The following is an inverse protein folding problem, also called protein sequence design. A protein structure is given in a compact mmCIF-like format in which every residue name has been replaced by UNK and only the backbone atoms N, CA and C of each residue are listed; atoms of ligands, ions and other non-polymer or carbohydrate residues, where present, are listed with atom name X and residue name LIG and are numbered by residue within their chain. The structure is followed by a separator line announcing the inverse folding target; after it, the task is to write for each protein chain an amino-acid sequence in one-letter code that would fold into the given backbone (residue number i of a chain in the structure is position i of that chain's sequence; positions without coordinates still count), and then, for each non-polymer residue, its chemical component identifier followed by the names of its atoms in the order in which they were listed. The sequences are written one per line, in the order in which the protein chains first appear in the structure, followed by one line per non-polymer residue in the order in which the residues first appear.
data_IF_159743350207
#
_entry.id   IF_159743350207
#
_cell.length_a   1.000
_cell.length_b   1.000
_cell.length_c   1.000
_cell.angle_alpha   90.00
_cell.angle_beta   90.00
_cell.angle_gamma   90.00
#
_symmetry.space_group_name_H-M   'P 1'
#
loop_
_entity.id
_entity.type
_entity.pdbx_description
1 polymer ?
#
# COMPACT_ATOMS: atom_id res chain seq x y z
N UNK A 1 18.44 12.36 -0.86
CA UNK A 1 17.04 11.19 -1.23
C UNK A 1 18.04 10.03 -1.38
N UNK A 2 18.27 8.77 -0.90
CA UNK A 2 19.33 7.96 -1.68
C UNK A 2 18.83 7.51 -2.89
N UNK A 3 19.89 7.41 -4.37
CA UNK A 3 19.51 6.73 -4.89
C UNK A 3 18.86 5.26 -5.16
N UNK A 4 18.45 4.97 -4.05
CA UNK A 4 18.17 3.62 -3.90
C UNK A 4 16.80 2.92 -4.66
N UNK A 5 15.96 4.33 -5.00
CA UNK A 5 14.99 3.63 -6.18
C UNK A 5 15.04 3.81 -7.69
N UNK A 6 16.36 3.85 -7.61
CA UNK A 6 16.93 3.91 -9.35
C UNK A 6 17.53 2.21 -9.68
N UNK A 7 17.55 1.32 -8.43
CA UNK A 7 17.50 0.13 -8.49
C UNK A 7 16.31 -1.20 -8.54
N UNK A 8 15.52 -0.52 -8.32
CA UNK A 8 13.92 -0.90 -7.93
C UNK A 8 13.94 -1.82 -9.55
N UNK A 9 13.98 -3.18 -9.53
CA UNK A 9 13.39 -3.92 -10.57
C UNK A 9 12.15 -4.67 -10.61
N UNK A 10 11.32 -4.64 -11.52
CA UNK A 10 9.87 -4.46 -11.87
C UNK A 10 9.39 -5.66 -12.62
N UNK A 11 10.71 -6.40 -13.22
CA UNK A 11 10.43 -7.42 -14.06
C UNK A 11 10.30 -8.99 -13.86
N UNK A 12 9.48 -10.05 -14.33
CA UNK A 12 9.36 -11.42 -14.63
C UNK A 12 8.29 -11.89 -13.61
N UNK A 13 9.13 -12.44 -12.56
CA UNK A 13 8.53 -13.29 -11.50
C UNK A 13 8.23 -12.67 -9.95
N UNK A 14 9.33 -12.05 -10.03
CA UNK A 14 9.45 -10.55 -8.47
C UNK A 14 8.56 -10.02 -8.05
N UNK A 15 7.66 -9.07 -8.99
CA UNK A 15 6.36 -8.80 -8.98
C UNK A 15 4.87 -9.14 -8.24
N UNK A 16 5.11 -10.10 -9.22
CA UNK A 16 4.03 -10.95 -8.83
C UNK A 16 3.95 -11.71 -7.59
N UNK A 17 5.02 -12.25 -7.35
CA UNK A 17 5.37 -13.13 -5.94
C UNK A 17 5.60 -12.05 -4.78
N UNK A 18 5.96 -10.61 -5.01
CA UNK A 18 6.04 -9.47 -4.12
C UNK A 18 4.67 -8.97 -3.63
N UNK A 19 3.99 -8.93 -4.35
CA UNK A 19 2.42 -8.50 -4.50
C UNK A 19 1.59 -9.64 -3.88
N UNK A 20 1.91 -11.31 -3.62
CA UNK A 20 1.33 -11.88 -2.95
C UNK A 20 1.69 -11.66 -1.85
N UNK A 21 3.14 -11.68 -1.46
CA UNK A 21 3.88 -11.54 -0.29
C UNK A 21 2.66 -10.01 0.72
N UNK A 22 2.84 -8.98 0.11
CA UNK A 22 2.65 -8.29 0.75
C UNK A 22 0.97 -8.04 0.52
N UNK A 23 0.52 -8.75 -0.18
CA UNK A 23 -1.27 -9.33 -0.52
C UNK A 23 -1.26 -10.03 1.74
N UNK A 24 -0.43 -10.65 1.78
CA UNK A 24 -0.28 -11.40 3.31
C UNK A 24 -0.19 -10.89 4.09
N UNK A 25 1.08 -9.91 4.05
CA UNK A 25 1.43 -8.78 5.41
C UNK A 25 0.43 -7.75 5.77
N UNK A 26 -0.27 -7.02 4.85
CA UNK A 26 -1.27 -5.77 4.80
C UNK A 26 -2.05 -6.36 6.40
N UNK A 27 -2.01 -5.48 7.11
CA UNK A 27 -3.38 -5.35 8.37
C UNK A 27 -4.70 -4.59 7.20
N UNK A 28 -5.67 -5.67 8.04
CA UNK A 28 -7.23 -5.66 7.67
C UNK A 28 -7.95 -4.81 8.01
N UNK A 29 -8.45 -3.96 7.77
CA UNK A 29 -9.71 -3.15 8.37
C UNK A 29 -10.85 -4.10 9.26
N UNK A 30 -11.30 -4.82 8.46
CA UNK A 30 -12.15 -5.49 9.07
C UNK A 30 -11.74 -7.23 10.40
N UNK A 31 -10.28 -6.64 10.12
CA UNK A 31 -10.03 -7.91 11.54
C UNK A 31 -9.78 -6.85 12.62
N UNK A 32 -9.78 -5.17 12.30
CA UNK A 32 -9.03 -4.71 13.36
C UNK A 32 -10.19 -4.03 14.40
N UNK A 33 -11.17 -4.20 13.33
CA UNK A 33 -13.11 -3.74 13.98
C UNK A 33 -13.55 -5.09 14.91
N UNK A 34 -13.05 -6.26 14.43
CA UNK A 34 -13.48 -7.76 14.72
C UNK A 34 -12.80 -7.49 16.14
N UNK A 35 -11.62 -7.19 16.09
CA UNK A 35 -11.32 -7.41 17.06
C UNK A 35 -11.40 -5.93 18.58
N UNK A 36 -11.56 -4.90 18.25
CA UNK A 36 -12.06 -3.73 19.15
C UNK A 36 -13.51 -3.92 19.80
N UNK A 37 -14.23 -5.28 19.23
CA UNK A 37 -15.04 -5.44 19.70
C UNK A 37 -14.53 -6.15 21.24
N UNK A 38 -13.75 -6.94 21.01
CA UNK A 38 -13.30 -7.63 22.38
C UNK A 38 -11.93 -6.27 23.07
N UNK A 39 -12.53 -5.20 22.94
CA UNK A 39 -11.60 -4.15 23.46
C UNK A 39 -10.81 -4.22 25.18
N UNK A 40 -11.52 -5.18 25.77
CA UNK A 40 -10.93 -5.14 26.86
C UNK A 40 -9.72 -6.28 27.30
N UNK A 41 -9.83 -6.77 26.41
CA UNK A 41 -8.59 -7.73 26.34
C UNK A 41 -7.58 -6.79 25.20
N UNK A 42 -7.33 -6.22 24.65
CA UNK A 42 -6.36 -5.06 24.15
C UNK A 42 -5.57 -5.61 22.57
N UNK A 43 -6.69 -6.36 22.08
CA UNK A 43 -6.29 -7.57 21.13
C UNK A 43 -6.38 -6.48 19.79
N UNK A 44 -7.32 -5.55 19.54
CA UNK A 44 -7.01 -4.89 18.52
C UNK A 44 -5.39 -4.13 18.95
N UNK A 45 -5.20 -3.23 19.77
CA UNK A 45 -3.80 -1.97 19.67
C UNK A 45 -2.92 -3.60 19.39
N UNK A 46 -3.00 -4.70 20.11
CA UNK A 46 -1.66 -6.16 19.68
C UNK A 46 -1.57 -5.91 18.66
N UNK A 47 -2.87 -5.93 17.68
CA UNK A 47 -2.34 -6.76 16.16
C UNK A 47 -1.84 -5.36 15.71
N UNK A 48 -2.86 -4.50 15.69
CA UNK A 48 -1.77 -3.01 14.75
C UNK A 48 -0.08 -3.03 15.87
N UNK A 49 0.34 -3.58 16.50
CA UNK A 49 1.91 -3.94 16.85
C UNK A 49 2.13 -2.46 18.24
N UNK A 50 0.88 -2.44 18.72
CA UNK A 50 1.06 -1.41 19.46
C UNK A 50 1.05 -1.73 20.69
N UNK A 51 2.22 -2.36 21.81
CA UNK A 51 2.08 -3.24 22.61
C UNK A 51 2.07 -2.36 24.09
N UNK A 52 2.20 -1.06 23.86
CA UNK A 52 2.41 -0.41 25.68
C UNK A 52 0.46 0.20 25.74
N UNK A 53 -0.32 -0.01 24.45
CA UNK A 53 -1.57 0.53 24.57
C UNK A 53 -2.37 -1.10 24.74
N UNK A 54 -1.89 -1.74 24.41
CA UNK A 54 -2.98 -3.59 24.04
C UNK A 54 -2.30 -3.63 26.48
N UNK A 55 -1.31 -3.83 26.72
CA UNK A 55 -1.04 -4.00 28.47
C UNK A 55 -2.02 -2.85 29.01
N UNK A 56 -2.10 -1.38 28.43
CA UNK A 56 -3.33 -0.45 29.72
C UNK A 56 -4.83 -1.04 29.21
N UNK A 57 -5.19 -1.25 27.97
CA UNK A 57 -5.93 -2.06 28.02
C UNK A 57 -6.36 -3.10 29.20
N UNK A 58 -5.92 -4.39 28.89
CA UNK A 58 -5.63 -5.39 29.94
C UNK A 58 -5.48 -4.73 31.20
N UNK A 59 -4.33 -3.71 31.78
CA UNK A 59 -4.16 -2.83 33.02
C UNK A 59 -5.30 -2.90 33.59
N UNK A 60 -6.37 -1.37 32.54
CA UNK A 60 -7.41 -1.25 33.10
C UNK A 60 -8.69 -2.01 33.33
N UNK A 61 -8.89 -3.00 32.35
CA UNK A 61 -10.11 -3.52 32.52
C UNK A 61 -9.80 -4.51 34.06
N UNK A 62 -8.30 -5.30 34.54
CA UNK A 62 -8.24 -5.91 35.71
C UNK A 62 -8.21 -4.79 36.90
N UNK A 63 -8.08 -3.19 36.57
CA UNK A 63 -8.07 -2.60 37.56
C UNK A 63 -9.92 -2.40 37.80
N UNK A 64 -10.47 -2.43 36.74
CA UNK A 64 -12.18 -2.17 37.14
C UNK A 64 -12.59 -3.74 37.41
N UNK A 65 -11.95 -4.82 37.17
CA UNK A 65 -12.64 -5.74 37.99
C UNK A 65 -12.51 -5.72 39.44
N UNK A 66 -11.28 -5.91 39.84
CA UNK A 66 -10.75 -5.02 40.86
C UNK A 66 -11.50 -4.60 42.02
N UNK A 67 -11.91 -3.27 41.32
CA UNK A 67 -12.79 -2.24 41.82
C UNK A 67 -13.90 -2.87 41.88
N UNK A 68 -14.84 -3.75 41.36
CA UNK A 68 -15.94 -4.20 41.71
C UNK A 68 -15.80 -5.43 42.62
N UNK A 69 -15.01 -5.92 42.88
CA UNK A 69 -14.52 -7.13 43.24
C UNK A 69 -14.08 -6.55 44.94
N UNK A 70 -13.73 -5.31 45.28
CA UNK A 70 -13.21 -4.40 46.16
C UNK A 70 -14.21 -3.80 46.91
N UNK A 71 -15.50 -4.11 46.32
CA UNK A 71 -16.77 -2.74 46.90
C UNK A 71 -17.00 -1.72 46.43
N UNK A 72 -16.00 -1.12 45.30
CA UNK A 72 -15.56 0.20 45.52
C UNK A 72 -16.07 0.28 43.23
N UNK A 73 -17.89 0.56 43.90
CA UNK A 73 -18.68 0.49 42.23
C UNK A 73 -18.13 1.99 41.29
N UNK A 74 -17.69 2.98 42.42
CA UNK A 74 -18.01 4.52 41.39
C UNK A 74 -16.33 4.01 40.57
N UNK A 75 -15.67 3.67 40.87
CA UNK A 75 -14.56 3.37 40.38
C UNK A 75 -14.38 2.06 39.50
N UNK A 76 -14.71 1.42 39.97
CA UNK A 76 -15.13 0.36 38.63
C UNK A 76 -15.70 1.23 37.40
N UNK A 77 -16.84 1.65 37.43
CA UNK A 77 -17.16 2.56 36.50
C UNK A 77 -16.82 3.54 35.72
N UNK A 78 -16.01 4.58 36.31
CA UNK A 78 -15.02 5.58 35.93
C UNK A 78 -14.36 4.22 35.25
N UNK A 79 -13.71 3.46 35.40
CA UNK A 79 -12.56 2.47 34.63
C UNK A 79 -13.19 2.30 33.50
N UNK A 80 -14.26 1.62 33.68
CA UNK A 80 -15.29 0.94 32.23
C UNK A 80 -15.70 2.51 31.41
N UNK A 81 -16.17 3.38 32.42
CA UNK A 81 -16.15 4.68 31.05
C UNK A 81 -14.67 4.92 30.39
N UNK A 82 -13.63 4.93 31.10
CA UNK A 82 -12.41 5.40 30.49
C UNK A 82 -12.07 4.46 29.28
N UNK A 83 -12.55 3.06 29.42
CA UNK A 83 -12.25 2.01 28.47
C UNK A 83 -13.30 2.17 27.50
N UNK A 84 -14.21 2.79 27.19
CA UNK A 84 -15.59 2.87 26.35
C UNK A 84 -14.74 4.45 25.64
N UNK A 85 -14.45 5.14 26.55
CA UNK A 85 -14.00 6.53 25.64
C UNK A 85 -13.04 6.32 24.98
N UNK A 86 -12.07 5.01 25.66
CA UNK A 86 -10.45 4.67 24.54
C UNK A 86 -11.18 4.38 23.47
N UNK A 87 -12.10 3.14 23.57
CA UNK A 87 -12.50 2.10 22.45
C UNK A 87 -13.40 3.15 21.35
N UNK A 88 -14.38 4.31 21.45
CA UNK A 88 -14.34 4.96 20.72
C UNK A 88 -13.18 5.85 20.12
N UNK A 89 -12.11 6.20 20.87
CA UNK A 89 -11.15 6.88 19.87
C UNK A 89 -10.13 6.04 19.29
N UNK A 90 -10.13 4.94 19.74
CA UNK A 90 -9.69 3.63 18.72
C UNK A 90 -10.36 3.46 17.07
N UNK A 91 -11.34 4.07 17.06
CA UNK A 91 -12.64 4.22 15.82
C UNK A 91 -11.78 4.63 14.62
N UNK A 92 -11.02 5.85 15.20
CA UNK A 92 -10.29 7.07 14.35
C UNK A 92 -9.15 6.55 14.37
N UNK A 93 -8.38 6.19 15.38
CA UNK A 93 -7.12 5.67 15.75
C UNK A 93 -6.62 4.64 14.63
N UNK A 94 -7.48 3.47 14.46
CA UNK A 94 -7.43 2.11 13.75
C UNK A 94 -6.55 2.57 12.02
N UNK A 95 -7.65 3.01 11.46
CA UNK A 95 -7.50 3.60 10.25
C UNK A 95 -6.29 4.41 9.76
N UNK A 96 -6.30 5.11 10.53
CA UNK A 96 -4.87 6.19 10.56
C UNK A 96 -3.57 4.98 10.69
N UNK A 97 -3.65 4.22 11.76
CA UNK A 97 -2.45 3.13 12.18
C UNK A 97 -2.67 2.29 11.19
N UNK A 98 -3.66 1.85 10.63
CA UNK A 98 -3.01 0.60 9.47
C UNK A 98 -2.80 1.24 8.71
N UNK A 99 -3.48 2.49 7.99
CA UNK A 99 -2.15 3.25 6.77
C UNK A 99 -0.89 3.46 6.59
N UNK A 100 -0.88 3.73 8.02
CA UNK A 100 0.96 3.66 8.68
C UNK A 100 1.53 2.68 8.21
N UNK A 101 1.46 1.18 9.43
CA UNK A 101 1.29 0.49 9.17
C UNK A 101 1.66 -0.65 7.66
N UNK A 102 0.75 -0.19 6.71
CA UNK A 102 0.59 -1.13 5.58
C UNK A 102 1.50 -0.43 4.44
N UNK A 103 1.87 0.85 4.53
CA UNK A 103 2.90 2.03 3.98
C UNK A 103 4.31 1.57 4.08
N UNK A 104 4.44 1.41 5.79
CA UNK A 104 6.00 0.56 6.36
C UNK A 104 5.82 -0.50 5.46
N UNK A 105 5.36 -1.73 5.54
CA UNK A 105 5.20 -2.90 5.27
C UNK A 105 5.38 -2.91 3.67
N UNK A 106 5.08 -1.82 2.90
CA UNK A 106 4.87 -2.01 1.19
C UNK A 106 6.61 -1.51 1.50
N UNK A 107 7.18 -0.12 1.81
CA UNK A 107 8.42 0.33 1.70
C UNK A 107 9.52 -0.74 2.11
N UNK A 108 9.11 -1.82 3.17
CA UNK A 108 10.16 -2.81 3.15
C UNK A 108 10.20 -3.74 2.33
N UNK A 109 9.12 -4.06 1.76
CA UNK A 109 9.44 -4.98 0.82
C UNK A 109 9.77 -4.94 -0.45
N UNK A 110 9.51 -3.44 -0.80
CA UNK A 110 10.25 -2.95 -2.19
C UNK A 110 11.76 -2.83 -1.90
N UNK A 111 12.03 -2.06 -0.74
CA UNK A 111 13.48 -1.72 -0.31
C UNK A 111 14.42 -3.34 -0.09
N UNK A 112 13.36 -4.45 0.16
CA UNK A 112 14.07 -5.47 0.12
C UNK A 112 14.33 -6.14 -0.83
N UNK A 113 13.92 -6.13 -2.19
CA UNK A 113 14.14 -6.44 -3.53
C UNK A 113 15.54 -6.57 -3.62
N UNK A 114 16.45 -7.30 -3.64
CA UNK A 114 17.75 -7.29 -3.78
C UNK A 114 18.07 -8.44 -5.18
N UNK A 115 17.78 -8.86 -5.79
CA UNK A 115 17.77 -9.36 -6.94
C UNK A 115 17.95 -8.15 -7.93
N UNK A 116 19.24 -7.66 -8.03
CA UNK A 116 19.31 -6.49 -9.10
C UNK A 116 19.00 -7.32 -10.50
N UNK A 117 19.25 -6.18 -11.48
CA UNK A 117 18.39 -6.23 -13.02
C UNK A 117 19.64 -7.79 -13.51
N UNK A 118 18.90 -8.08 -14.04
CA UNK A 118 19.65 -9.57 -15.06
C UNK A 118 21.12 -8.97 -15.53
N UNK A 119 22.29 -9.70 -15.58
CA UNK A 119 23.52 -9.36 -16.28
C UNK A 119 22.83 -8.37 -17.91
N UNK A 120 23.42 -6.95 -17.94
CA UNK A 120 22.93 -6.89 -19.58
C UNK A 120 21.32 -6.14 -19.51
N UNK A 121 20.57 -6.41 -18.17
CA UNK A 121 19.45 -5.20 -18.09
C UNK A 121 20.14 -3.51 -18.67
N UNK A 122 19.56 -3.51 -19.89
CA UNK A 122 20.01 -1.60 -19.85
C UNK A 122 18.13 -0.99 -19.86
N UNK A 123 18.55 -0.47 -18.78
CA UNK A 123 16.58 0.52 -18.55
C UNK A 123 17.19 1.05 -19.33
N UNK A 124 15.68 1.57 -19.60
CA UNK A 124 15.15 2.73 -20.68
C UNK A 124 15.46 4.10 -20.01
N UNK A 125 16.71 4.55 -19.54
CA UNK A 125 17.08 5.64 -18.87
C UNK A 125 16.91 7.11 -20.04
N UNK A 126 16.46 8.03 -19.89
CA UNK A 126 16.23 8.75 -20.69
C UNK A 126 17.28 9.77 -20.97
N UNK A 127 18.03 9.20 -20.26
CA UNK A 127 19.60 9.78 -20.53
C UNK A 127 20.43 9.36 -21.24
N UNK A 128 20.16 7.93 -21.59
CA UNK A 128 20.99 6.95 -22.37
C UNK A 128 20.58 7.49 -23.69
N UNK A 129 19.42 8.10 -24.22
CA UNK A 129 18.78 8.56 -25.20
C UNK A 129 20.10 9.75 -25.77
N UNK A 130 21.11 9.98 -25.31
CA UNK A 130 21.96 10.87 -25.69
C UNK A 130 23.43 10.48 -26.44
N UNK A 131 22.76 9.19 -27.45
CA UNK A 131 23.81 8.81 -28.18
C UNK A 131 23.74 8.70 -29.67
N UNK A 132 24.24 9.57 -30.24
CA UNK A 132 24.41 9.07 -31.82
C UNK A 132 23.24 9.80 -32.66
N UNK A 133 23.82 10.66 -33.59
CA UNK A 133 23.06 11.65 -34.16
C UNK A 133 22.91 10.69 -35.73
N UNK A 134 22.72 9.85 -35.87
CA UNK A 134 22.89 9.33 -36.99
C UNK A 134 22.30 7.92 -37.37
N UNK A 135 21.40 7.63 -36.35
CA UNK A 135 20.31 6.67 -36.44
C UNK A 135 19.07 7.70 -36.49
N UNK A 136 18.51 7.54 -37.81
CA UNK A 136 16.92 7.98 -38.01
C UNK A 136 15.96 8.15 -36.78
N UNK A 137 15.50 8.93 -36.24
CA UNK A 137 14.40 8.63 -35.03
C UNK A 137 13.68 8.61 -36.01
N UNK A 138 12.79 7.29 -35.70
CA UNK A 138 11.19 7.69 -36.30
C UNK A 138 10.54 8.00 -35.23
N UNK A 139 10.41 9.78 -35.58
CA UNK A 139 9.81 10.59 -35.07
C UNK A 139 9.87 11.04 -34.00
N UNK A 140 10.42 11.33 -33.00
CA UNK A 140 10.10 12.15 -32.09
C UNK A 140 9.39 13.43 -31.95
N UNK A 141 8.20 13.23 -31.64
CA UNK A 141 7.70 14.98 -31.60
C UNK A 141 7.79 15.56 -30.73
N UNK A 142 7.96 17.12 -31.74
CA UNK A 142 8.57 18.34 -31.13
C UNK A 142 8.26 18.65 -29.79
N UNK A 143 9.22 19.47 -29.24
CA UNK A 143 8.35 19.79 -27.83
C UNK A 143 7.47 20.63 -28.00
N UNK A 144 6.61 20.33 -27.18
CA UNK A 144 5.29 20.70 -27.42
C UNK A 144 3.44 20.19 -27.78
N UNK A 145 3.94 18.72 -28.37
CA UNK A 145 3.01 17.81 -28.95
C UNK A 145 1.98 17.55 -27.08
N UNK A 146 0.72 17.71 -26.99
CA UNK A 146 0.30 17.16 -25.58
C UNK A 146 0.25 15.85 -26.31
N UNK A 147 0.42 15.78 -24.77
CA UNK A 147 0.08 13.91 -25.16
C UNK A 147 -1.35 13.20 -25.21
N UNK A 148 -1.23 12.73 -26.44
CA UNK A 148 -3.07 12.29 -26.72
C UNK A 148 -3.91 11.69 -26.02
N UNK A 149 -5.13 12.41 -25.49
CA UNK A 149 -5.68 11.50 -25.18
C UNK A 149 -6.19 10.41 -25.30
N UNK A 150 -6.36 9.29 -24.09
CA UNK A 150 -7.01 7.79 -24.29
C UNK A 150 -8.27 7.99 -25.66
N UNK A 151 -8.78 9.02 -25.56
CA UNK A 151 -9.89 8.97 -26.77
C UNK A 151 -9.24 9.20 -27.91
N UNK A 152 -8.67 9.76 -28.35
CA UNK A 152 -8.01 10.46 -29.36
C UNK A 152 -7.34 8.58 -29.80
N UNK A 153 -6.42 8.07 -28.95
CA UNK A 153 -5.83 7.07 -29.18
C UNK A 153 -6.61 6.04 -29.64
N UNK A 154 -7.69 5.93 -28.90
CA UNK A 154 -8.50 5.08 -29.28
C UNK A 154 -9.56 5.18 -30.65
N UNK A 155 -9.64 6.09 -30.86
CA UNK A 155 -10.04 6.73 -32.40
C UNK A 155 -9.33 6.22 -33.36
N UNK A 156 -7.89 6.74 -33.18
CA UNK A 156 -6.35 6.48 -34.00
C UNK A 156 -6.36 4.98 -34.57
N UNK A 157 -6.72 4.10 -33.50
CA UNK A 157 -6.42 2.53 -33.38
C UNK A 157 -7.60 1.80 -34.47
N UNK A 158 -8.95 2.75 -34.07
CA UNK A 158 -10.06 1.95 -34.68
C UNK A 158 -10.18 1.97 -36.39
N UNK A 159 -8.76 3.22 -36.40
CA UNK A 159 -9.12 4.17 -38.14
C UNK A 159 -7.86 3.01 -38.83
N UNK A 160 -7.03 2.89 -37.82
CA UNK A 160 -5.88 1.89 -38.92
C UNK A 160 -6.70 0.58 -38.76
N UNK A 161 -7.00 0.28 -38.06
CA UNK A 161 -8.00 -1.56 -38.36
C UNK A 161 -8.69 -1.28 -39.16
N UNK A 162 -9.96 -0.50 -39.59
CA UNK A 162 -10.39 0.03 -40.69
C UNK A 162 -9.56 0.22 -42.14
N UNK A 163 -8.52 0.80 -42.19
CA UNK A 163 -7.83 0.43 -43.27
C UNK A 163 -7.14 -0.35 -43.76
N UNK A 164 -6.63 -1.30 -42.50
CA UNK A 164 -6.42 -2.40 -42.30
C UNK A 164 -7.37 -4.02 -43.08
N UNK A 165 -8.67 -3.53 -42.24
CA UNK A 165 -9.88 -4.58 -43.25
C UNK A 165 -10.22 -4.38 -44.67
N UNK A 166 -9.97 -2.60 -45.26
CA UNK A 166 -10.12 -2.18 -46.31
C UNK A 166 -8.65 -2.94 -47.41
N UNK A 167 -7.54 -2.94 -46.87
CA UNK A 167 -6.33 -3.28 -47.35
C UNK A 167 -6.58 -4.74 -47.81
N UNK A 168 -7.02 -5.66 -46.83
CA UNK A 168 -7.50 -7.60 -46.91
C UNK A 168 -8.49 -7.73 -47.82
N UNK A 169 -9.46 -6.56 -48.50
CA UNK A 169 -10.83 -7.08 -48.88
C UNK A 169 -10.15 -6.71 -50.66
N UNK A 170 -9.28 -6.04 -50.80
CA UNK A 170 -9.10 -5.35 -52.11
C UNK A 170 -7.94 -6.54 -52.97
N UNK A 171 -7.48 -7.76 -51.92
CA UNK A 171 -6.83 -8.46 -52.47
C UNK A 171 -7.43 -9.78 -52.82
#
# INVERSE_FOLDING_TARGET
MSEAWKHLDLQGGGLQAANLKLARLLKRRRRAYCLLLAAPLGLHRAYLEERRGAWAYRGLSLAAIAAFAAGLPYVGWAAVSLLAGFAAYDIVWIEGRIAQLNKATRLRIYMAQTRGAPPGFRGRYPEDSAGDPREDPGTLSAPGSRVRSFAEQEALLRELARRRQSATKEK
#
